data_IF_781707763799
#
_entry.id   IF_781707763799
#
_cell.length_a   1.000
_cell.length_b   1.000
_cell.length_c   1.000
_cell.angle_alpha   90.00
_cell.angle_beta   90.00
_cell.angle_gamma   90.00
#
_symmetry.space_group_name_H-M   'P 1'
#
loop_
_entity.id
_entity.type
_entity.pdbx_description
1 polymer ?
#
# COMPACT_ATOMS: atom_id res chain seq x y z
N UNK A 1 -12.68 -11.91 -3.23
CA UNK A 1 -11.57 -12.52 -3.44
C UNK A 1 -10.78 -12.32 -1.93
N UNK A 2 -10.44 -14.23 -2.34
CA UNK A 2 -9.41 -14.71 -1.19
C UNK A 2 -8.30 -13.76 -0.94
N UNK A 3 -7.61 -14.22 0.41
CA UNK A 3 -5.64 -13.89 0.19
C UNK A 3 -5.19 -14.57 -1.04
N UNK A 4 -5.20 -15.80 -0.66
CA UNK A 4 -4.64 -16.42 -1.87
C UNK A 4 -4.65 -15.61 -3.12
N UNK A 5 -6.11 -15.64 -3.56
CA UNK A 5 -6.52 -15.10 -4.87
C UNK A 5 -5.57 -13.73 -5.03
N UNK A 6 -5.35 -12.94 -4.03
CA UNK A 6 -4.85 -11.56 -4.21
C UNK A 6 -3.33 -11.90 -4.12
N UNK A 7 -2.68 -13.25 -3.53
CA UNK A 7 -1.24 -13.34 -3.62
C UNK A 7 -1.06 -13.64 -4.93
N UNK A 8 -1.79 -14.48 -5.39
CA UNK A 8 -1.48 -14.86 -7.26
C UNK A 8 -1.85 -14.16 -8.11
N UNK A 9 -2.55 -12.91 -7.90
CA UNK A 9 -2.69 -11.81 -8.73
C UNK A 9 -1.44 -10.70 -8.50
N UNK A 10 -0.83 -10.63 -7.28
CA UNK A 10 0.20 -9.47 -6.96
C UNK A 10 1.78 -10.80 -7.18
N UNK A 11 1.56 -11.95 -7.03
CA UNK A 11 2.70 -12.80 -8.17
C UNK A 11 3.32 -12.09 -9.27
N UNK A 12 2.28 -11.67 -10.38
CA UNK A 12 2.19 -11.87 -11.72
C UNK A 12 1.96 -10.61 -11.74
N UNK A 13 1.84 -10.12 -11.13
CA UNK A 13 2.23 -8.18 -11.50
C UNK A 13 3.53 -7.82 -11.32
N UNK A 14 4.44 -7.53 -12.56
CA UNK A 14 5.80 -6.84 -12.66
C UNK A 14 6.33 -6.10 -11.57
N UNK A 15 5.06 -4.54 -11.56
CA UNK A 15 5.45 -3.65 -10.48
C UNK A 15 5.50 -4.15 -8.69
N UNK A 16 4.45 -4.90 -8.17
CA UNK A 16 4.62 -5.18 -7.25
C UNK A 16 5.55 -5.96 -7.07
N UNK A 17 5.72 -7.40 -8.07
CA UNK A 17 6.81 -7.89 -7.55
C UNK A 17 8.20 -7.65 -7.99
N UNK A 18 8.43 -6.83 -8.49
CA UNK A 18 9.83 -6.10 -8.59
C UNK A 18 10.11 -5.02 -7.52
N UNK A 19 9.35 -4.75 -7.12
CA UNK A 19 9.44 -3.93 -5.79
C UNK A 19 9.09 -4.14 -4.55
N UNK A 20 9.07 -6.22 -4.62
CA UNK A 20 9.21 -6.76 -2.99
C UNK A 20 8.21 -6.31 -2.46
N UNK A 21 6.42 -5.75 -3.19
CA UNK A 21 5.61 -5.53 -1.98
C UNK A 21 5.17 -6.98 -1.82
N UNK A 22 4.78 -7.03 -0.27
CA UNK A 22 4.06 -9.18 -0.05
C UNK A 22 2.67 -8.27 0.72
N UNK A 23 1.78 -9.17 0.18
CA UNK A 23 0.12 -9.51 1.29
C UNK A 23 0.37 -10.22 2.34
N UNK A 24 0.13 -9.35 3.50
CA UNK A 24 0.24 -9.92 4.80
C UNK A 24 -0.96 -10.46 4.94
N UNK A 25 -1.93 -9.65 5.12
CA UNK A 25 -2.81 -9.47 6.00
C UNK A 25 -4.27 -9.12 5.14
N UNK A 26 -5.60 -9.89 4.99
CA UNK A 26 -6.47 -8.86 4.33
C UNK A 26 -7.83 -8.96 5.31
N UNK A 27 -8.70 -7.94 5.79
CA UNK A 27 -9.41 -7.93 6.59
C UNK A 27 -11.04 -7.42 6.09
N UNK A 28 -12.39 -7.51 6.00
CA UNK A 28 -12.81 -6.97 5.38
C UNK A 28 -12.94 -5.38 5.39
N UNK A 29 -12.05 -4.59 6.01
CA UNK A 29 -12.20 -2.80 5.88
C UNK A 29 -10.51 -2.44 6.00
N UNK A 30 -9.45 -3.99 6.32
CA UNK A 30 -7.95 -3.63 6.38
C UNK A 30 -7.27 -4.19 5.59
N UNK A 31 -6.65 -3.65 4.85
CA UNK A 31 -5.22 -4.37 4.47
C UNK A 31 -4.41 -4.09 4.99
N UNK A 32 -3.09 -5.36 5.22
CA UNK A 32 -1.59 -5.10 5.78
C UNK A 32 -0.82 -5.46 4.04
N UNK A 33 0.41 -4.70 4.17
CA UNK A 33 1.46 -5.08 3.22
C UNK A 33 2.80 -4.89 4.13
N UNK A 34 3.66 -5.44 3.39
CA UNK A 34 5.14 -5.33 3.58
C UNK A 34 5.59 -5.08 2.74
N UNK A 35 7.06 -4.62 2.75
CA UNK A 35 7.88 -4.91 1.48
C UNK A 35 9.45 -4.79 2.15
N UNK A 36 10.79 -5.27 1.94
CA UNK A 36 11.85 -5.56 1.84
C UNK A 36 12.58 -4.44 0.76
N UNK A 37 13.10 -3.80 2.18
CA UNK A 37 13.71 -2.82 1.03
C UNK A 37 15.41 -3.19 0.58
N UNK A 38 15.54 -2.78 -0.40
CA UNK A 38 16.54 -3.39 -1.40
C UNK A 38 17.39 -2.11 -2.01
N UNK A 39 18.41 -2.73 -2.44
CA UNK A 39 19.28 -1.41 -2.77
C UNK A 39 18.55 -0.42 -4.03
N UNK A 40 18.27 -1.10 -4.80
CA UNK A 40 17.19 -0.72 -5.55
C UNK A 40 15.84 0.00 -5.13
N UNK A 41 15.54 0.18 -4.15
CA UNK A 41 14.27 0.77 -3.11
C UNK A 41 14.84 2.26 -3.42
N UNK A 42 16.09 2.04 -2.96
CA UNK A 42 16.63 3.56 -2.10
C UNK A 42 17.03 5.05 -2.86
N UNK A 43 16.95 5.78 -2.54
CA UNK A 43 17.24 7.19 -2.94
C UNK A 43 18.79 7.60 -2.78
N UNK A 44 18.98 8.62 -3.64
CA UNK A 44 20.43 8.56 -3.44
C UNK A 44 21.27 8.69 -2.13
N UNK A 45 20.50 8.74 -0.98
CA UNK A 45 21.46 8.57 -0.04
C UNK A 45 21.29 7.67 1.01
N UNK A 46 20.56 7.07 0.45
CA UNK A 46 20.93 5.34 0.99
C UNK A 46 19.50 5.06 1.82
N UNK A 47 18.54 5.71 1.72
CA UNK A 47 17.27 5.26 2.59
C UNK A 47 15.97 5.28 1.56
N UNK A 48 15.27 4.36 1.90
CA UNK A 48 13.70 4.05 0.92
C UNK A 48 13.19 5.09 0.02
N UNK A 49 12.82 5.39 -1.04
CA UNK A 49 12.95 6.65 -2.49
C UNK A 49 11.17 6.51 -1.87
N UNK A 50 10.76 7.67 -2.03
CA UNK A 50 9.97 8.58 -1.66
C UNK A 50 8.77 7.95 -2.53
N UNK A 51 8.58 7.16 -3.97
CA UNK A 51 8.21 6.47 -5.00
C UNK A 51 7.79 5.43 -4.27
N UNK A 52 8.96 4.82 -3.74
CA UNK A 52 8.85 3.29 -3.48
C UNK A 52 7.87 3.10 -2.12
N UNK A 53 7.62 4.05 -0.89
CA UNK A 53 7.00 4.58 -0.34
C UNK A 53 5.34 4.78 -0.69
N UNK A 54 5.64 5.58 -1.37
CA UNK A 54 3.96 5.92 -2.04
C UNK A 54 3.29 4.49 -3.10
N UNK A 55 4.16 4.21 -3.75
CA UNK A 55 3.91 2.79 -4.57
C UNK A 55 3.29 1.68 -3.54
N UNK A 56 4.13 1.18 -2.16
CA UNK A 56 3.52 0.66 -1.24
C UNK A 56 2.48 0.64 -0.76
N UNK A 57 1.83 2.44 -0.14
CA UNK A 57 0.74 2.21 0.41
C UNK A 57 -0.47 2.79 -0.72
N UNK A 58 -0.23 3.07 -1.95
CA UNK A 58 -1.34 3.29 -2.76
C UNK A 58 -1.60 1.56 -3.20
N UNK A 59 -1.11 0.81 -3.18
CA UNK A 59 -0.89 -0.71 -3.51
C UNK A 59 -1.59 -1.12 -2.82
N UNK A 60 -1.26 -0.90 -1.30
CA UNK A 60 -2.03 -1.16 -0.05
C UNK A 60 -3.85 -1.17 0.02
N UNK A 61 -3.98 0.25 -0.42
CA UNK A 61 -5.63 1.02 -0.49
C UNK A 61 -5.96 0.29 -1.58
N UNK A 62 -5.64 0.19 -2.81
CA UNK A 62 -5.69 -0.33 -3.82
C UNK A 62 -6.51 -2.00 -3.70
N UNK A 63 -5.94 -2.31 -2.89
CA UNK A 63 -6.44 -3.71 -2.29
C UNK A 63 -7.55 -3.97 -1.38
N UNK A 64 -7.51 -2.95 -0.67
CA UNK A 64 -8.35 -2.17 0.29
C UNK A 64 -9.93 -1.65 -0.48
N UNK A 65 -9.74 -1.46 -1.39
CA UNK A 65 -10.65 -1.10 -2.11
C UNK A 65 -11.75 -2.09 -2.90
N UNK A 66 -10.28 -3.09 -3.56
CA UNK A 66 -10.61 -4.20 -4.08
C UNK A 66 -11.89 -5.40 -3.09
N UNK A 67 -11.47 -5.21 -1.61
CA UNK A 67 -12.20 -5.97 -1.04
C UNK A 67 -13.81 -5.58 -0.86
N UNK A 68 -14.00 -4.58 -1.14
CA UNK A 68 -15.61 -4.78 -1.90
C UNK A 68 -16.23 -5.15 -2.58
N UNK A 69 -15.15 -5.88 -3.83
CA UNK A 69 -16.12 -6.60 -4.99
C UNK A 69 -15.86 -5.99 -5.93
N UNK A 70 -15.35 -4.33 -5.88
CA UNK A 70 -15.58 -3.66 -7.14
C UNK A 70 -14.08 -3.94 -7.84
N UNK A 71 -13.85 -3.61 -8.63
CA UNK A 71 -12.69 -2.69 -9.38
C UNK A 71 -12.31 -1.21 -9.17
N UNK A 72 -11.72 -1.39 -8.67
CA UNK A 72 -10.93 0.47 -8.38
C UNK A 72 -9.59 1.17 -8.67
N UNK A 73 -9.82 2.15 -9.36
CA UNK A 73 -8.42 2.62 -9.62
C UNK A 73 -8.23 4.10 -8.74
N UNK A 74 -7.00 4.90 -8.67
CA UNK A 74 -6.82 5.64 -7.90
C UNK A 74 -7.05 6.91 -8.61
N UNK A 75 -8.11 8.08 -7.96
CA UNK A 75 -8.13 9.10 -8.43
C UNK A 75 -7.46 10.20 -8.04
N UNK A 76 -7.03 10.32 -6.57
CA UNK A 76 -5.40 10.65 -6.31
C UNK A 76 -5.25 10.76 -4.94
N UNK A 77 -4.25 10.36 -4.58
CA UNK A 77 -3.83 9.89 -3.15
C UNK A 77 -2.51 11.53 -2.87
N UNK A 78 -2.44 11.31 -1.26
CA UNK A 78 -1.71 12.59 -0.69
C UNK A 78 -0.95 11.63 0.59
N UNK A 79 0.23 12.25 0.48
CA UNK A 79 1.17 11.30 0.98
C UNK A 79 2.14 12.86 1.92
N UNK A 80 2.03 11.91 3.22
CA UNK A 80 3.08 13.08 4.37
C UNK A 80 4.28 12.03 4.86
N UNK A 81 5.54 12.50 4.27
CA UNK A 81 6.81 11.63 4.93
C UNK A 81 6.73 12.36 6.05
N UNK A 82 6.85 11.37 7.52
CA UNK A 82 6.79 12.35 8.29
C UNK A 82 8.50 11.79 9.49
N UNK A 83 9.30 10.78 8.71
CA UNK A 83 10.72 10.44 9.52
C UNK A 83 11.10 9.36 8.12
N UNK A 84 13.01 9.45 7.67
CA UNK A 84 12.85 8.90 6.83
C UNK A 84 13.32 6.79 7.96
N UNK A 85 12.64 5.93 7.56
CA UNK A 85 12.51 4.40 8.10
C UNK A 85 14.36 4.14 8.19
N UNK A 86 14.11 3.16 9.36
CA UNK A 86 15.05 2.53 10.10
C UNK A 86 14.37 1.31 9.89
N UNK A 87 15.29 0.42 9.72
CA UNK A 87 15.71 -1.00 9.13
C UNK A 87 15.65 -1.53 7.88
N UNK A 88 15.32 -2.56 7.32
CA UNK A 88 15.33 -3.35 6.14
C UNK A 88 14.23 -4.12 5.64
N UNK A 89 12.72 -3.16 6.05
CA UNK A 89 11.50 -3.55 5.34
C UNK A 89 10.46 -2.47 6.07
N UNK A 90 9.54 -2.16 5.61
CA UNK A 90 8.62 -1.34 5.75
C UNK A 90 7.00 -2.40 6.03
N UNK A 91 6.10 -1.11 6.60
CA UNK A 91 4.57 -1.91 6.79
C UNK A 91 3.59 -1.45 6.08
N UNK A 92 2.96 -1.13 5.75
CA UNK A 92 1.29 -0.73 5.45
C UNK A 92 0.02 -1.08 5.77
N UNK A 93 -0.94 -0.34 6.31
CA UNK A 93 -1.95 -0.83 7.28
C UNK A 93 -2.73 0.23 6.58
N UNK A 94 -3.45 -0.23 5.69
CA UNK A 94 -4.55 0.31 4.69
C UNK A 94 -6.09 0.05 5.26
N UNK A 95 -6.60 1.56 5.37
CA UNK A 95 -7.96 0.73 6.22
C UNK A 95 -9.44 2.44 5.20
N UNK A 96 -10.65 1.45 4.96
CA UNK A 96 -11.10 2.23 4.22
C UNK A 96 -12.66 3.00 5.06
N UNK A 97 -12.34 4.40 4.90
CA UNK A 97 -12.93 4.97 5.65
C UNK A 97 -14.45 5.47 5.07
N UNK A 98 -14.55 5.38 4.11
CA UNK A 98 -15.92 5.00 3.66
C UNK A 98 -16.15 4.82 2.32
N UNK A 99 -16.81 3.83 2.44
CA UNK A 99 -17.37 2.72 1.05
C UNK A 99 -18.51 3.69 0.09
N UNK A 100 -18.47 4.50 -0.73
CA UNK A 100 -19.43 5.18 -1.61
C UNK A 100 -19.67 4.39 -2.53
N UNK A 101 -20.62 4.75 -3.08
CA UNK A 101 -21.26 4.24 -4.41
C UNK A 101 -20.18 4.15 -5.44
N UNK A 102 -19.52 5.38 -5.91
CA UNK A 102 -18.88 5.52 -7.02
C UNK A 102 -16.78 6.23 -6.87
N UNK A 103 -17.18 6.15 -5.15
CA UNK A 103 -15.44 6.39 -4.95
C UNK A 103 -15.39 5.55 -4.01
N UNK A 104 -14.20 5.25 -3.08
CA UNK A 104 -13.62 4.89 -1.48
C UNK A 104 -13.13 5.90 -1.27
N UNK A 105 -12.82 6.41 0.01
CA UNK A 105 -11.68 6.99 0.92
C UNK A 105 -11.02 6.41 1.94
N UNK A 106 -9.75 6.04 1.56
CA UNK A 106 -9.15 5.34 1.87
C UNK A 106 -7.72 5.67 2.69
N UNK A 107 -7.49 5.95 4.28
CA UNK A 107 -6.21 6.01 4.37
C UNK A 107 -5.27 5.01 4.52
N UNK A 108 -4.20 4.99 4.96
CA UNK A 108 -2.79 4.05 5.00
C UNK A 108 -1.95 4.82 6.14
N UNK A 109 -1.21 4.07 6.30
CA UNK A 109 -0.36 4.30 7.88
C UNK A 109 1.39 3.70 7.45
N UNK A 110 2.24 4.29 7.39
CA UNK A 110 3.37 3.20 7.21
C UNK A 110 4.16 3.50 8.05
N UNK A 111 4.49 2.49 8.49
CA UNK A 111 5.71 2.30 9.40
C UNK A 111 6.86 1.21 8.79
N UNK A 112 8.05 1.35 10.12
CA UNK A 112 9.22 0.83 9.85
C UNK A 112 9.09 -0.42 10.69
N UNK A 113 10.64 -1.04 10.46
CA UNK A 113 10.95 -2.36 11.28
C UNK A 113 10.88 -1.92 13.26
N UNK A 114 10.93 -0.60 13.50
CA UNK A 114 10.69 -0.24 14.80
C UNK A 114 9.65 0.00 14.90
N UNK A 115 8.83 -0.51 14.30
CA UNK A 115 7.34 0.18 14.30
C UNK A 115 6.98 1.77 14.61
N UNK A 116 7.97 2.42 13.75
CA UNK A 116 7.55 3.90 14.14
C UNK A 116 6.71 4.61 12.57
N UNK A 117 5.83 4.94 12.90
CA UNK A 117 5.59 5.65 11.53
C UNK A 117 6.16 6.72 10.84
N UNK A 118 6.45 6.29 9.65
CA UNK A 118 7.44 6.85 8.75
C UNK A 118 6.05 7.99 7.72
N UNK A 119 5.23 7.50 7.22
CA UNK A 119 4.28 7.73 6.39
C UNK A 119 2.70 7.82 6.71
N UNK A 120 2.27 9.13 6.12
CA UNK A 120 0.65 9.08 6.54
C UNK A 120 0.19 8.95 4.87
N UNK A 121 -1.05 8.60 4.34
CA UNK A 121 -1.36 8.73 3.17
C UNK A 121 -2.86 8.40 3.47
N UNK A 122 -3.49 9.40 2.14
CA UNK A 122 -4.90 8.89 2.08
C UNK A 122 -5.47 9.31 0.18
N UNK A 123 -6.26 8.78 0.16
CA UNK A 123 -6.87 8.63 -1.36
C UNK A 123 -8.08 8.58 -1.60
N UNK A 124 -8.61 8.50 -2.66
CA UNK A 124 -10.01 8.52 -2.70
C UNK A 124 -9.60 7.46 -4.45
N UNK A 125 -10.46 6.37 -4.23
CA UNK A 125 -10.54 5.55 -4.96
C UNK A 125 -11.55 5.27 -6.33
N UNK A 126 -11.73 5.20 -7.53
CA UNK A 126 -12.71 5.14 -7.97
C UNK A 126 -13.09 3.77 -8.60
N UNK A 127 -14.61 3.58 -8.45
CA UNK A 127 -14.74 2.00 -8.35
C UNK A 127 -15.24 2.17 -10.24
N UNK A 128 -15.24 1.24 -11.14
CA UNK A 128 -14.68 1.19 -12.65
C UNK A 128 -15.65 -0.49 -12.66
N UNK A 129 -16.23 -0.82 -13.91
CA UNK A 129 -16.90 -2.10 -13.94
C UNK A 129 -16.11 -2.86 -14.66
#
# INVERSE_FOLDING_TARGET
MSEEDYNITFTNNGFIKNNHYRLEKVEDDKVVLSAEIMDDSKNPYGIPHGGFIFGLGDTAMGIAARTTGKKAVTLNANITFLRPAKGNYLKAEAKIVKDGKTTAFIKCNIFDNENRQIASMDSNYYYID
#
